data_IF_989971593084
#
_entry.id   IF_989971593084
#
_cell.length_a   1.000
_cell.length_b   1.000
_cell.length_c   1.000
_cell.angle_alpha   90.00
_cell.angle_beta   90.00
_cell.angle_gamma   90.00
#
_symmetry.space_group_name_H-M   'P 1'
#
loop_
_entity.id
_entity.type
_entity.pdbx_description
1 polymer ?
#
# COMPACT_ATOMS: atom_id res chain seq x y z
N UNK A 1 -13.61 33.51 2.23
CA UNK A 1 -14.65 32.19 1.95
C UNK A 1 -15.62 32.97 1.02
N UNK A 2 -15.55 32.62 -0.11
CA UNK A 2 -16.85 33.30 -1.34
C UNK A 2 -17.60 31.96 -1.88
N UNK A 3 -19.04 31.47 -1.65
CA UNK A 3 -19.75 30.68 -1.90
C UNK A 3 -19.82 30.27 -3.34
N UNK A 4 -19.00 29.33 -3.85
CA UNK A 4 -19.41 29.07 -5.28
C UNK A 4 -20.80 28.71 -5.32
N UNK A 5 -21.82 29.62 -5.85
CA UNK A 5 -23.02 28.86 -6.95
C UNK A 5 -22.71 28.23 -8.04
N UNK A 6 -23.69 26.69 -7.80
CA UNK A 6 -23.71 26.07 -9.21
C UNK A 6 -23.87 26.39 -10.39
N UNK A 7 -23.33 25.97 -11.29
CA UNK A 7 -23.42 26.25 -12.70
C UNK A 7 -24.41 25.02 -13.33
N UNK A 8 -25.78 25.26 -14.05
CA UNK A 8 -26.67 24.68 -14.15
C UNK A 8 -26.03 24.32 -15.73
N UNK A 9 -26.10 23.24 -16.24
CA UNK A 9 -25.83 22.98 -17.41
C UNK A 9 -27.20 22.71 -17.87
N UNK A 10 -27.60 23.38 -18.92
CA UNK A 10 -28.98 22.78 -19.76
C UNK A 10 -28.92 21.09 -20.20
N UNK A 11 -29.86 20.71 -19.93
CA UNK A 11 -30.41 19.51 -20.32
C UNK A 11 -30.79 19.27 -21.04
N UNK A 12 -31.38 18.34 -22.53
CA UNK A 12 -32.01 17.87 -23.53
C UNK A 12 -31.68 16.67 -23.30
N UNK A 13 -32.46 15.92 -22.99
CA UNK A 13 -32.59 14.53 -22.52
C UNK A 13 -31.08 13.84 -21.51
N UNK A 14 -31.49 13.46 -20.42
CA UNK A 14 -30.44 12.77 -19.13
C UNK A 14 -29.82 11.46 -19.27
N UNK A 15 -28.68 11.39 -18.27
CA UNK A 15 -28.49 11.47 -17.40
C UNK A 15 -27.13 11.90 -16.71
N UNK A 16 -26.88 12.52 -15.97
CA UNK A 16 -25.64 12.88 -14.96
C UNK A 16 -24.23 12.94 -15.59
N UNK A 17 -23.89 13.96 -15.23
CA UNK A 17 -22.28 13.76 -15.18
C UNK A 17 -21.30 12.83 -14.04
N UNK A 18 -20.54 12.37 -14.35
CA UNK A 18 -19.72 11.56 -13.56
C UNK A 18 -18.72 13.04 -12.74
N UNK A 19 -18.75 12.70 -11.86
CA UNK A 19 -17.32 13.89 -10.69
C UNK A 19 -17.03 12.72 -9.29
N UNK A 20 -15.58 12.59 -9.88
CA UNK A 20 -14.98 11.77 -9.54
C UNK A 20 -13.69 12.73 -9.00
N UNK A 21 -13.59 12.96 -7.69
CA UNK A 21 -12.96 13.73 -7.18
C UNK A 21 -10.97 13.16 -7.12
N UNK A 22 -10.48 12.80 -7.77
CA UNK A 22 -9.22 12.27 -8.53
C UNK A 22 -8.65 13.22 -9.44
N UNK A 23 -7.41 14.06 -8.79
CA UNK A 23 -7.16 14.98 -9.76
C UNK A 23 -6.77 14.45 -11.16
N UNK A 24 -6.46 13.32 -11.69
CA UNK A 24 -6.19 12.66 -12.96
C UNK A 24 -7.31 12.63 -14.22
N UNK A 25 -8.40 12.75 -13.77
CA UNK A 25 -9.52 13.14 -14.87
C UNK A 25 -9.85 14.13 -15.22
N UNK A 26 -8.83 15.19 -14.86
CA UNK A 26 -8.79 16.62 -15.03
C UNK A 26 -7.48 17.01 -15.63
N UNK A 27 -6.67 15.88 -15.51
CA UNK A 27 -5.51 16.43 -16.55
C UNK A 27 -6.10 16.31 -18.16
N UNK A 28 -5.66 17.50 -18.80
CA UNK A 28 -5.88 17.84 -20.25
C UNK A 28 -4.73 17.07 -21.16
N UNK A 29 -3.65 16.28 -20.18
CA UNK A 29 -2.69 15.41 -21.21
C UNK A 29 -3.09 14.24 -21.35
N UNK A 30 -4.02 14.12 -20.63
CA UNK A 30 -4.36 12.45 -20.50
C UNK A 30 -5.30 12.35 -21.40
N UNK A 31 -5.29 11.08 -22.55
CA UNK A 31 -6.21 10.37 -23.44
C UNK A 31 -7.24 9.83 -22.06
N UNK A 32 -8.71 9.51 -22.69
CA UNK A 32 -8.95 8.28 -22.42
C UNK A 32 -8.93 6.78 -22.16
N UNK A 33 -7.84 6.66 -22.72
CA UNK A 33 -6.81 5.43 -22.83
C UNK A 33 -6.04 5.66 -21.35
N UNK A 34 -5.43 6.44 -21.23
CA UNK A 34 -4.95 6.56 -19.82
C UNK A 34 -5.15 6.72 -18.85
N UNK A 35 -6.60 7.66 -18.56
CA UNK A 35 -7.59 7.55 -17.77
C UNK A 35 -8.10 5.92 -17.15
N UNK A 36 -8.57 5.49 -17.99
CA UNK A 36 -9.01 4.30 -18.16
C UNK A 36 -7.88 2.89 -17.49
N UNK A 37 -6.74 3.49 -17.83
CA UNK A 37 -5.50 2.52 -17.13
C UNK A 37 -5.29 2.69 -16.16
N UNK A 38 -5.16 4.20 -15.31
CA UNK A 38 -5.03 4.30 -13.69
C UNK A 38 -6.37 4.25 -13.38
N UNK A 39 -7.39 4.20 -13.80
CA UNK A 39 -8.50 3.78 -12.85
C UNK A 39 -8.85 2.56 -12.54
N UNK A 40 -8.05 1.36 -13.79
CA UNK A 40 -7.50 0.00 -13.55
C UNK A 40 -6.47 -0.43 -12.25
N UNK A 41 -6.02 0.33 -12.46
CA UNK A 41 -4.49 0.63 -11.64
C UNK A 41 -4.88 0.39 -10.36
N UNK A 42 -5.99 1.67 -10.10
CA UNK A 42 -6.10 2.09 -8.51
C UNK A 42 -7.17 1.31 -8.23
N UNK A 43 -7.90 0.96 -8.91
CA UNK A 43 -9.14 -0.50 -8.25
C UNK A 43 -8.37 -2.20 -8.22
N UNK A 44 -7.23 -2.61 -9.05
CA UNK A 44 -6.18 -3.27 -8.50
C UNK A 44 -5.47 -3.02 -7.45
N UNK A 45 -5.07 -1.94 -7.21
CA UNK A 45 -4.36 -1.29 -5.69
C UNK A 45 -5.32 -1.68 -4.84
N UNK A 46 -6.26 -1.70 -5.05
CA UNK A 46 -7.34 -1.38 -3.64
C UNK A 46 -8.41 -3.47 -3.57
N UNK A 47 -7.85 -4.05 -4.07
CA UNK A 47 -8.41 -5.09 -4.41
C UNK A 47 -6.84 -6.41 -3.69
N UNK A 48 -6.02 -6.01 -4.52
CA UNK A 48 -4.58 -6.39 -4.50
C UNK A 48 -3.08 -5.86 -4.00
N UNK A 49 -3.05 -5.25 -2.82
CA UNK A 49 -1.78 -4.58 -2.27
C UNK A 49 -1.25 -5.37 -1.47
N UNK A 50 0.65 -5.57 -1.93
CA UNK A 50 1.03 -4.53 -3.34
C UNK A 50 2.15 -4.96 -4.03
N UNK A 51 2.38 -4.35 -5.20
CA UNK A 51 3.18 -4.46 -6.05
C UNK A 51 3.00 -6.18 -6.83
N UNK A 52 2.30 -6.24 -7.75
CA UNK A 52 2.68 -6.57 -9.49
C UNK A 52 3.57 -6.29 -9.91
N UNK A 53 4.38 -7.09 -10.68
CA UNK A 53 4.95 -6.60 -11.67
C UNK A 53 4.68 -5.90 -13.00
N UNK A 54 5.14 -5.17 -13.71
CA UNK A 54 4.37 -4.19 -14.72
C UNK A 54 3.75 -5.14 -16.12
N UNK A 55 4.46 -6.29 -15.54
CA UNK A 55 4.10 -7.26 -16.91
C UNK A 55 2.61 -8.01 -16.50
N UNK A 56 2.87 -8.32 -15.27
CA UNK A 56 1.86 -9.02 -14.54
C UNK A 56 0.46 -8.09 -14.58
N UNK A 57 0.90 -6.46 -14.90
CA UNK A 57 -0.27 -5.39 -14.46
C UNK A 57 -0.58 -5.82 -16.19
N UNK A 58 0.13 -5.79 -16.92
CA UNK A 58 -0.54 -5.39 -18.35
C UNK A 58 -1.22 -6.94 -18.68
N UNK A 59 -0.65 -7.83 -18.25
CA UNK A 59 -1.26 -9.17 -18.32
C UNK A 59 -2.73 -9.21 -17.37
N UNK A 60 -3.35 -8.74 -16.70
CA UNK A 60 -4.54 -8.40 -15.56
C UNK A 60 -5.56 -7.18 -16.59
N UNK A 61 -5.04 -6.36 -16.92
CA UNK A 61 -5.36 -5.76 -17.54
C UNK A 61 -5.80 -5.60 -18.63
N UNK A 62 -5.78 -6.80 -19.20
CA UNK A 62 -6.24 -7.41 -20.73
C UNK A 62 -6.11 -6.02 -21.93
N UNK A 63 -5.54 -5.68 -21.97
CA UNK A 63 -5.49 -4.18 -23.18
C UNK A 63 -3.96 -4.73 -24.16
N UNK A 64 -3.61 -4.32 -25.11
CA UNK A 64 -2.81 -3.95 -26.02
C UNK A 64 -1.54 -3.84 -25.25
N UNK A 65 -0.45 -4.73 -25.16
CA UNK A 65 1.20 -4.59 -24.26
C UNK A 65 1.21 -3.19 -24.73
N UNK A 66 1.41 -2.57 -26.08
CA UNK A 66 2.46 -1.65 -26.01
C UNK A 66 1.33 -0.48 -26.00
N UNK A 67 0.04 -0.15 -26.09
CA UNK A 67 -0.41 1.21 -25.83
C UNK A 67 -0.93 1.43 -23.99
N UNK A 68 -0.60 -0.14 -23.25
CA UNK A 68 -0.54 -0.03 -21.97
C UNK A 68 0.64 0.44 -21.22
N UNK A 69 1.70 -0.08 -21.97
CA UNK A 69 2.94 0.30 -20.79
C UNK A 69 3.24 1.83 -21.72
N UNK A 70 2.70 1.95 -23.01
CA UNK A 70 2.38 3.74 -23.18
C UNK A 70 2.10 4.53 -21.98
N UNK A 71 0.69 3.88 -21.58
CA UNK A 71 0.09 5.05 -21.20
C UNK A 71 0.51 4.70 -18.90
N UNK A 72 1.25 4.02 -18.62
CA UNK A 72 1.66 3.54 -17.55
C UNK A 72 2.87 4.41 -17.70
N UNK A 73 3.94 4.93 -18.68
CA UNK A 73 5.24 5.79 -18.94
C UNK A 73 4.73 7.08 -18.93
N UNK A 74 3.14 7.18 -19.67
CA UNK A 74 2.87 8.51 -19.16
C UNK A 74 2.69 9.13 -17.95
N UNK A 75 1.86 7.96 -17.39
CA UNK A 75 0.90 8.10 -16.00
C UNK A 75 1.99 8.53 -14.89
N UNK A 76 3.57 7.59 -14.96
CA UNK A 76 4.35 7.78 -14.22
C UNK A 76 5.40 9.70 -14.80
N UNK A 77 5.38 9.72 -15.87
CA UNK A 77 6.27 11.19 -16.35
C UNK A 77 5.26 12.13 -15.96
N UNK A 78 4.03 12.04 -15.73
CA UNK A 78 3.05 13.26 -15.17
C UNK A 78 2.76 13.20 -13.72
N UNK A 79 3.46 12.03 -12.84
CA UNK A 79 3.12 12.03 -11.72
C UNK A 79 1.69 11.48 -10.91
N UNK A 80 1.30 10.78 -11.79
CA UNK A 80 -0.06 9.81 -11.42
C UNK A 80 0.44 8.62 -10.80
N UNK A 81 1.16 8.03 -11.44
CA UNK A 81 1.70 6.59 -10.87
C UNK A 81 3.26 6.83 -10.31
N UNK A 82 3.63 6.30 -9.54
CA UNK A 82 5.06 6.06 -8.70
C UNK A 82 5.61 4.58 -9.41
N UNK A 83 6.83 4.27 -10.11
CA UNK A 83 7.44 3.23 -10.36
C UNK A 83 8.72 2.85 -9.43
N UNK A 84 8.49 2.02 -8.52
CA UNK A 84 9.91 1.79 -7.44
C UNK A 84 10.39 0.16 -7.93
N UNK A 85 11.22 0.23 -7.34
CA UNK A 85 11.82 -1.08 -7.06
C UNK A 85 11.02 -2.31 -6.69
N UNK A 86 11.10 -3.33 -6.45
CA UNK A 86 10.36 -4.71 -5.80
C UNK A 86 11.16 -4.29 -4.77
N UNK A 87 12.21 -4.28 -4.35
CA UNK A 87 12.89 -4.27 -2.88
C UNK A 87 12.17 -3.16 -2.00
N UNK A 88 11.95 -1.99 -2.72
CA UNK A 88 11.83 -0.64 -2.28
C UNK A 88 9.92 -1.11 -2.08
N UNK A 89 9.54 -1.76 -2.62
CA UNK A 89 7.56 -2.30 -2.96
C UNK A 89 7.48 -3.07 -1.17
N UNK A 90 8.26 -3.93 -1.52
CA UNK A 90 8.76 -5.41 -0.11
C UNK A 90 8.88 -4.15 0.52
N UNK A 91 9.71 -3.71 1.26
CA UNK A 91 10.26 -3.07 2.73
C UNK A 91 8.92 -2.25 3.16
N UNK A 92 8.13 -1.38 2.03
CA UNK A 92 7.25 -0.54 2.47
C UNK A 92 5.88 -1.43 2.46
N UNK A 93 5.49 -2.61 2.22
CA UNK A 93 4.88 -3.84 2.49
C UNK A 93 5.00 -4.74 4.03
N UNK A 94 6.06 -4.33 4.49
CA UNK A 94 6.62 -4.89 5.89
C UNK A 94 6.71 -3.77 6.85
N UNK A 95 6.85 -2.62 6.28
CA UNK A 95 6.20 -1.57 7.31
C UNK A 95 4.95 -1.05 7.22
N UNK A 96 4.36 -1.08 6.69
CA UNK A 96 2.42 -1.60 6.95
C UNK A 96 1.97 -2.20 7.68
N UNK A 97 2.75 -3.78 7.26
CA UNK A 97 2.41 -4.41 8.28
C UNK A 97 2.29 -4.32 9.72
N UNK A 98 3.95 -3.80 9.27
CA UNK A 98 4.25 -3.59 11.12
C UNK A 98 3.77 -3.07 11.77
N UNK A 99 3.67 -2.01 11.45
CA UNK A 99 2.77 -0.73 11.65
C UNK A 99 1.13 -1.27 12.42
N UNK A 100 0.65 -2.22 11.60
CA UNK A 100 -0.64 -2.45 11.89
C UNK A 100 -0.77 -3.40 12.41
N UNK A 101 0.57 -4.45 13.01
CA UNK A 101 0.91 -5.45 13.90
C UNK A 101 1.17 -4.50 15.52
N UNK A 102 1.61 -3.61 15.00
CA UNK A 102 2.60 -2.72 16.47
C UNK A 102 0.78 -1.94 16.81
N UNK A 103 -0.12 -1.25 15.99
CA UNK A 103 -1.21 -0.72 16.36
C UNK A 103 -2.41 -1.92 17.14
N UNK A 104 -2.06 -2.60 16.65
CA UNK A 104 -2.89 -4.17 17.14
C UNK A 104 -2.57 -4.06 19.22
N UNK A 105 -0.90 -4.36 19.17
CA UNK A 105 -0.38 -4.64 19.76
C UNK A 105 -0.76 -3.07 21.53
N UNK A 106 -0.60 -1.78 20.80
CA UNK A 106 -1.04 -1.10 21.19
C UNK A 106 -2.63 -1.22 21.89
N UNK A 107 -3.46 -1.06 20.92
CA UNK A 107 -4.60 -1.76 21.66
C UNK A 107 -4.89 -2.62 22.36
N UNK A 108 -4.10 -3.70 22.78
CA UNK A 108 -4.27 -4.59 23.65
C UNK A 108 -3.52 -4.69 24.57
N UNK A 109 -2.72 -3.77 24.85
CA UNK A 109 -1.95 -3.46 25.99
C UNK A 109 -2.51 -1.68 26.71
N UNK A 110 -3.37 -0.89 26.11
CA UNK A 110 -3.74 0.18 26.61
C UNK A 110 -5.28 -0.66 27.13
N UNK A 111 -5.86 -1.72 26.71
CA UNK A 111 -7.14 -2.35 27.54
C UNK A 111 -6.50 -2.93 28.33
N UNK A 112 -5.01 -3.18 28.71
CA UNK A 112 -4.81 -3.97 30.60
C UNK A 112 -4.95 -2.97 31.16
N UNK A 113 -5.11 -3.68 32.53
CA UNK A 113 -4.53 -2.90 34.02
C UNK A 113 -3.54 -2.55 33.98
N UNK A 114 -3.08 -1.56 35.08
CA UNK A 114 -1.65 -1.67 35.32
C UNK A 114 -0.77 -2.50 35.76
N UNK A 115 -1.56 -3.76 36.45
CA UNK A 115 -0.97 -5.22 37.40
C UNK A 115 -0.86 -5.82 35.94
N UNK A 116 -1.58 -5.77 34.94
CA UNK A 116 -1.50 -6.65 33.72
C UNK A 116 -0.26 -6.23 33.02
N UNK A 117 -0.36 -5.46 32.40
CA UNK A 117 0.82 -4.02 32.04
C UNK A 117 2.05 -4.93 32.42
N UNK A 118 2.57 -4.58 33.84
CA UNK A 118 3.29 -5.17 34.15
C UNK A 118 4.19 -6.45 34.18
N UNK A 119 2.89 -7.57 34.55
CA UNK A 119 2.97 -8.82 34.28
C UNK A 119 3.76 -9.32 32.96
N UNK A 120 2.80 -8.52 32.04
CA UNK A 120 3.32 -8.74 30.47
C UNK A 120 4.72 -8.12 30.17
N UNK A 121 5.29 -6.95 30.46
CA UNK A 121 6.71 -6.62 30.66
C UNK A 121 7.51 -7.73 31.30
N UNK A 122 7.14 -8.26 32.73
CA UNK A 122 8.24 -9.08 32.98
C UNK A 122 7.77 -10.60 32.45
N UNK A 123 7.52 -10.94 31.74
CA UNK A 123 6.85 -11.86 30.87
C UNK A 123 7.78 -11.44 29.64
N UNK A 124 7.67 -10.96 29.12
CA UNK A 124 8.44 -10.63 28.19
C UNK A 124 9.85 -10.19 28.10
N UNK A 125 10.45 -9.66 29.06
CA UNK A 125 12.40 -9.92 29.72
C UNK A 125 12.53 -11.24 29.77
N UNK A 126 11.23 -12.32 30.59
CA UNK A 126 12.02 -13.81 30.50
C UNK A 126 12.11 -14.77 29.17
N UNK A 127 11.17 -14.36 28.13
CA UNK A 127 11.02 -15.19 26.72
C UNK A 127 12.67 -14.42 26.43
N UNK A 128 13.42 -13.19 26.83
CA UNK A 128 14.28 -12.20 25.98
C UNK A 128 15.17 -12.97 26.55
N UNK A 129 15.33 -13.40 27.99
CA UNK A 129 16.89 -13.83 28.76
C UNK A 129 16.67 -15.04 27.60
N UNK A 130 15.55 -16.16 28.10
CA UNK A 130 15.92 -17.37 27.46
C UNK A 130 15.99 -17.46 26.28
N UNK A 131 15.94 -16.69 25.26
CA UNK A 131 16.16 -16.32 24.01
C UNK A 131 17.85 -16.47 23.46
N UNK A 132 18.31 -14.96 24.45
CA UNK A 132 19.88 -15.07 24.63
C UNK A 132 20.29 -15.83 25.22
N UNK A 133 20.33 -16.74 26.24
CA UNK A 133 20.71 -18.62 26.83
C UNK A 133 20.82 -19.46 26.00
N UNK A 134 19.72 -19.56 24.97
CA UNK A 134 19.98 -20.58 23.84
C UNK A 134 20.53 -20.14 23.02
N UNK A 135 20.88 -18.83 22.02
CA UNK A 135 21.40 -18.42 21.62
C UNK A 135 22.82 -18.52 21.53
N UNK A 136 23.59 -18.07 22.80
CA UNK A 136 24.58 -18.56 23.33
C UNK A 136 25.46 -20.22 23.50
N UNK A 137 24.26 -21.20 23.97
CA UNK A 137 24.53 -22.01 24.03
C UNK A 137 24.49 -23.19 22.45
N UNK A 138 23.74 -22.42 21.61
CA UNK A 138 23.99 -23.49 20.07
C UNK A 138 25.86 -22.22 19.61
N UNK A 139 26.37 -21.25 19.77
CA UNK A 139 27.21 -20.89 19.81
C UNK A 139 28.45 -21.67 20.10
N UNK A 140 28.41 -22.11 21.74
CA UNK A 140 28.95 -23.06 22.34
C UNK A 140 29.13 -24.33 22.04
N UNK A 141 28.29 -24.59 21.42
CA UNK A 141 28.05 -26.33 21.19
C UNK A 141 29.01 -26.71 19.89
N UNK A 142 29.18 -25.41 18.52
CA UNK A 142 29.56 -25.48 17.35
C UNK A 142 31.12 -25.61 17.85
N UNK A 143 31.67 -24.85 18.49
CA UNK A 143 32.88 -24.69 18.84
C UNK A 143 33.75 -25.73 19.39
N UNK A 144 33.05 -26.62 20.02
CA UNK A 144 33.64 -28.13 20.46
C UNK A 144 33.37 -29.12 19.67
N UNK A 145 33.15 -28.81 18.62
CA UNK A 145 32.95 -30.36 17.38
C UNK A 145 33.86 -29.72 16.32
N UNK A 146 35.59 -29.24 16.41
CA UNK A 146 36.70 -29.26 15.79
C UNK A 146 37.81 -29.44 16.25
#
# INVERSE_FOLDING_TARGET
MSESKPVRLGCASAPSVVVAPYDVVTDPRLSSADVGVYMRCRWLLDVNPPYGLLDWLVTELRMPDGETRDSVNRLTEFGHLEMISADTAESQTALRASKGVRDAIRVTIDALTPTERKAVAHFANLVDHRRDRAITQQGRSGKRGE
#
